data_IF_832107543359
#
_entry.id   IF_832107543359
#
_cell.length_a   1.000
_cell.length_b   1.000
_cell.length_c   1.000
_cell.angle_alpha   90.00
_cell.angle_beta   90.00
_cell.angle_gamma   90.00
#
_symmetry.space_group_name_H-M   'P 1'
#
loop_
_entity.id
_entity.type
_entity.pdbx_description
1 polymer ?
#
# COMPACT_ATOMS: atom_id res chain seq x y z
N UNK A 1 -57.30 -78.59 -18.22
CA UNK A 1 -55.86 -78.46 -18.12
C UNK A 1 -55.73 -76.29 -18.57
N UNK A 2 -55.91 -75.78 -17.37
CA UNK A 2 -55.93 -74.55 -17.38
C UNK A 2 -54.11 -73.88 -16.93
N UNK A 3 -53.36 -73.33 -16.96
CA UNK A 3 -52.56 -72.54 -17.06
C UNK A 3 -52.20 -71.44 -16.17
N UNK A 4 -52.29 -70.43 -15.29
CA UNK A 4 -52.44 -69.23 -15.31
C UNK A 4 -51.23 -68.51 -15.40
N UNK A 5 -51.02 -67.50 -16.43
CA UNK A 5 -49.99 -66.47 -16.70
C UNK A 5 -50.36 -65.02 -15.57
N UNK A 6 -49.46 -65.25 -14.51
CA UNK A 6 -49.12 -64.36 -13.45
C UNK A 6 -48.23 -63.07 -14.18
N UNK A 7 -48.73 -61.89 -14.93
CA UNK A 7 -48.43 -60.56 -15.29
C UNK A 7 -48.03 -60.05 -13.83
N UNK A 8 -46.46 -59.71 -13.82
CA UNK A 8 -45.73 -59.13 -12.42
C UNK A 8 -45.63 -57.44 -13.27
N UNK A 9 -46.30 -56.37 -13.19
CA UNK A 9 -46.13 -54.91 -13.05
C UNK A 9 -44.66 -54.58 -11.87
N UNK A 10 -43.56 -54.48 -12.68
CA UNK A 10 -42.82 -53.62 -12.11
C UNK A 10 -43.32 -52.01 -11.78
N UNK A 11 -43.49 -51.84 -11.35
CA UNK A 11 -43.54 -50.37 -10.71
C UNK A 11 -41.72 -49.80 -10.76
N UNK A 12 -41.62 -48.49 -11.68
CA UNK A 12 -39.87 -47.97 -11.49
C UNK A 12 -40.54 -46.91 -10.95
N UNK A 13 -40.03 -46.30 -9.34
CA UNK A 13 -40.20 -45.83 -8.56
C UNK A 13 -38.99 -44.51 -9.49
N UNK A 14 -39.00 -43.12 -10.33
CA UNK A 14 -38.26 -42.56 -10.26
C UNK A 14 -38.03 -41.34 -9.07
N UNK A 15 -37.02 -41.95 -8.44
CA UNK A 15 -36.84 -40.33 -7.59
C UNK A 15 -35.71 -39.35 -8.35
N UNK A 16 -36.74 -38.52 -8.71
CA UNK A 16 -35.77 -37.20 -8.87
C UNK A 16 -35.55 -36.64 -7.52
N UNK A 17 -34.19 -36.74 -7.26
CA UNK A 17 -33.27 -36.26 -6.35
C UNK A 17 -32.89 -34.55 -7.05
N UNK A 18 -33.62 -33.82 -6.11
CA UNK A 18 -33.72 -32.27 -6.36
C UNK A 18 -31.94 -32.33 -5.59
N UNK A 19 -31.29 -32.01 -6.71
CA UNK A 19 -29.67 -31.16 -6.43
C UNK A 19 -30.14 -29.75 -5.28
N UNK A 20 -29.88 -30.14 -4.44
CA UNK A 20 -29.55 -28.80 -3.44
C UNK A 20 -28.19 -28.28 -3.62
N UNK A 21 -28.04 -27.31 -4.69
CA UNK A 21 -27.15 -26.73 -4.71
C UNK A 21 -26.59 -26.21 -3.30
N UNK A 22 -25.63 -26.85 -2.26
CA UNK A 22 -25.28 -25.78 -1.41
C UNK A 22 -24.42 -24.89 -1.31
N UNK A 23 -24.89 -23.76 -1.67
CA UNK A 23 -24.52 -22.18 -1.39
C UNK A 23 -23.13 -22.43 -0.19
N UNK A 24 -22.08 -22.63 -0.82
CA UNK A 24 -20.88 -22.65 0.03
C UNK A 24 -20.72 -21.36 1.42
N UNK A 25 -21.64 -21.73 2.22
CA UNK A 25 -21.62 -20.34 3.41
C UNK A 25 -19.54 -20.31 3.74
N UNK A 26 -19.77 -19.27 2.76
CA UNK A 26 -18.27 -18.23 2.99
C UNK A 26 -17.73 -18.52 4.13
N UNK A 27 -16.72 -18.77 5.03
CA UNK A 27 -16.44 -19.02 6.76
C UNK A 27 -16.99 -17.64 7.20
N UNK A 28 -17.42 -18.19 8.10
CA UNK A 28 -17.94 -16.26 9.40
C UNK A 28 -15.86 -16.11 9.60
N UNK A 29 -15.18 -15.41 8.81
CA UNK A 29 -14.30 -14.86 10.06
C UNK A 29 -14.22 -14.40 11.06
N UNK A 30 -14.12 -15.07 12.40
CA UNK A 30 -14.17 -14.14 13.28
C UNK A 30 -12.60 -13.74 13.81
N UNK A 31 -12.35 -12.94 12.96
CA UNK A 31 -11.26 -12.13 13.18
C UNK A 31 -11.47 -11.57 15.00
N UNK A 32 -10.15 -11.79 15.48
CA UNK A 32 -9.90 -10.46 16.65
C UNK A 32 -9.90 -9.55 16.35
N UNK A 33 -10.56 -8.88 16.71
CA UNK A 33 -10.11 -6.88 16.08
C UNK A 33 -8.81 -6.69 15.94
N UNK A 34 -8.39 -6.30 14.98
CA UNK A 34 -6.90 -5.68 15.46
C UNK A 34 -7.35 -4.35 14.94
N UNK A 35 -6.52 -3.94 15.85
CA UNK A 35 -6.23 -2.46 16.85
C UNK A 35 -4.75 -1.59 15.95
N UNK A 36 -4.69 -0.84 15.89
CA UNK A 36 -3.69 0.09 15.68
C UNK A 36 -3.00 1.14 17.09
N UNK A 37 -2.02 1.12 17.55
CA UNK A 37 -1.11 2.15 18.28
C UNK A 37 0.05 3.11 17.68
N UNK A 38 0.35 4.35 18.00
CA UNK A 38 1.41 4.86 17.54
C UNK A 38 2.56 4.19 18.22
N UNK A 39 3.63 4.28 17.85
CA UNK A 39 4.91 3.73 18.69
C UNK A 39 5.68 4.84 17.80
N UNK A 40 6.60 5.88 18.66
CA UNK A 40 7.50 6.37 17.89
C UNK A 40 9.14 6.55 18.28
N UNK A 41 9.90 6.25 17.39
CA UNK A 41 11.16 5.87 17.49
C UNK A 41 11.82 7.42 17.10
N UNK A 42 13.17 7.72 18.15
CA UNK A 42 13.81 9.31 17.81
C UNK A 42 15.05 8.88 18.07
N UNK A 43 16.20 8.91 17.22
CA UNK A 43 17.52 9.21 17.15
C UNK A 43 17.99 10.03 16.59
N UNK A 44 19.32 10.60 17.74
CA UNK A 44 20.14 12.08 16.76
C UNK A 44 21.43 11.61 17.29
N UNK A 45 22.50 12.63 16.03
CA UNK A 45 23.52 12.19 16.05
C UNK A 45 24.43 13.59 15.28
N UNK A 46 25.59 13.93 16.34
CA UNK A 46 26.08 15.54 16.57
C UNK A 46 26.64 15.24 17.60
N UNK A 47 27.51 17.16 18.13
CA UNK A 47 28.03 16.99 19.14
C UNK A 47 26.90 18.10 19.72
N UNK A 48 26.48 17.56 20.99
CA UNK A 48 25.91 18.77 22.03
C UNK A 48 24.26 18.22 21.04
N UNK A 49 23.76 17.25 21.20
CA UNK A 49 22.35 17.02 20.67
C UNK A 49 21.32 16.62 21.15
N UNK A 50 21.88 16.68 22.40
CA UNK A 50 20.68 17.00 23.89
C UNK A 50 20.25 18.28 24.11
N UNK A 51 20.19 19.16 23.24
CA UNK A 51 19.44 20.97 23.21
C UNK A 51 18.61 20.56 21.77
N UNK A 52 18.25 22.16 22.02
CA UNK A 52 17.49 22.16 20.46
C UNK A 52 18.11 23.03 19.29
N UNK A 53 19.10 22.43 19.67
CA UNK A 53 20.27 23.33 18.43
C UNK A 53 20.01 21.97 16.76
N UNK A 54 20.12 23.26 15.76
CA UNK A 54 19.95 22.50 14.58
C UNK A 54 20.72 22.24 14.02
N UNK A 55 21.84 21.49 14.58
CA UNK A 55 23.27 21.34 14.01
C UNK A 55 23.42 19.47 14.20
N UNK A 56 22.06 18.89 14.21
CA UNK A 56 21.81 17.29 14.57
C UNK A 56 21.16 16.54 13.68
N UNK A 57 22.03 15.50 13.08
CA UNK A 57 20.80 14.66 12.27
C UNK A 57 19.94 14.31 13.06
N UNK A 58 19.14 13.79 12.67
CA UNK A 58 17.79 13.18 13.26
C UNK A 58 16.82 12.11 12.26
N UNK A 59 16.76 11.19 12.82
CA UNK A 59 15.62 10.54 12.30
C UNK A 59 15.04 9.67 13.20
N UNK A 60 13.55 10.53 12.94
CA UNK A 60 12.65 10.39 13.81
C UNK A 60 11.34 9.57 13.03
N UNK A 61 11.03 8.31 13.47
CA UNK A 61 9.78 6.97 12.78
C UNK A 61 8.93 7.09 13.66
N UNK A 62 7.47 7.66 13.38
CA UNK A 62 6.43 7.44 13.64
C UNK A 62 5.19 6.24 13.15
N UNK A 63 5.46 5.51 13.91
CA UNK A 63 4.94 4.06 13.12
C UNK A 63 3.76 3.48 13.85
N UNK A 64 2.80 3.35 13.07
CA UNK A 64 1.55 2.15 13.60
C UNK A 64 1.89 0.70 14.25
N UNK A 65 1.43 0.53 14.93
CA UNK A 65 1.57 -1.18 15.28
C UNK A 65 0.35 -1.97 15.50
N UNK A 66 0.17 -3.53 14.50
CA UNK A 66 -0.98 -3.86 14.87
C UNK A 66 -1.06 -4.49 16.00
N UNK A 67 -1.93 -4.55 16.49
CA UNK A 67 -2.32 -5.44 18.08
C UNK A 67 -3.26 -6.50 17.71
N UNK A 68 -3.45 -7.16 18.85
CA UNK A 68 -4.41 -8.28 18.20
C UNK A 68 -4.06 -9.73 18.35
N UNK A 69 -4.36 -10.01 16.99
CA UNK A 69 -4.22 -11.46 16.49
C UNK A 69 -2.83 -11.54 16.37
N UNK A 70 -1.81 -12.50 17.20
CA UNK A 70 -0.74 -12.32 17.44
C UNK A 70 0.29 -12.61 15.66
N UNK A 71 -0.36 -13.61 15.21
CA UNK A 71 0.21 -14.10 14.17
C UNK A 71 0.10 -13.00 12.78
N UNK A 72 -1.23 -12.68 12.62
CA UNK A 72 -1.43 -11.89 11.54
C UNK A 72 -1.01 -10.21 12.11
N UNK A 73 -0.90 -9.75 13.43
CA UNK A 73 -0.56 -8.42 13.68
C UNK A 73 0.82 -8.58 13.42
N UNK A 74 1.74 -9.25 13.75
CA UNK A 74 3.09 -9.54 13.46
C UNK A 74 3.91 -9.83 12.29
N UNK A 75 2.84 -10.34 11.44
CA UNK A 75 2.67 -10.37 9.86
C UNK A 75 3.29 -8.68 9.25
N UNK A 76 1.69 -8.22 9.63
CA UNK A 76 1.33 -6.65 9.60
C UNK A 76 2.53 -5.93 9.92
N UNK A 77 3.15 -6.38 11.03
CA UNK A 77 3.99 -5.52 11.75
C UNK A 77 5.37 -5.20 10.91
N UNK A 78 6.10 -6.71 10.74
CA UNK A 78 7.01 -7.01 9.89
C UNK A 78 6.89 -6.30 8.02
N UNK A 79 5.49 -6.20 7.72
CA UNK A 79 5.78 -5.27 6.43
C UNK A 79 5.70 -4.33 6.15
N UNK A 80 5.01 -3.27 7.73
CA UNK A 80 5.50 -1.77 7.94
C UNK A 80 6.67 -1.62 8.04
N UNK A 81 7.53 -2.68 8.76
CA UNK A 81 8.78 -2.35 8.58
C UNK A 81 9.70 -2.48 7.48
N UNK A 82 9.54 -3.37 7.03
CA UNK A 82 9.74 -3.79 5.31
C UNK A 82 9.81 -2.73 4.40
N UNK A 83 8.79 -1.76 4.22
CA UNK A 83 8.12 -0.62 3.34
C UNK A 83 9.23 0.51 4.06
N UNK A 84 8.94 1.07 5.67
CA UNK A 84 9.83 1.89 6.26
C UNK A 84 11.41 2.10 5.54
N UNK A 85 12.12 0.90 5.95
CA UNK A 85 13.08 0.42 5.93
C UNK A 85 13.58 0.91 3.92
N UNK A 86 12.98 0.11 3.58
CA UNK A 86 12.71 0.41 1.88
C UNK A 86 12.43 1.96 0.98
N UNK A 87 11.70 2.62 1.93
CA UNK A 87 11.89 4.15 2.02
C UNK A 87 12.92 4.88 2.46
N UNK A 88 13.73 4.79 3.72
CA UNK A 88 14.57 5.62 4.38
C UNK A 88 15.91 4.89 4.23
N UNK A 89 16.45 3.63 3.62
CA UNK A 89 17.48 3.05 3.70
C UNK A 89 18.47 3.70 2.20
N UNK A 90 19.10 4.66 2.48
CA UNK A 90 20.20 4.87 1.84
C UNK A 90 21.25 3.98 0.51
N UNK A 91 20.84 2.51 0.99
CA UNK A 91 21.07 1.82 -0.22
C UNK A 91 20.49 1.28 -0.40
N UNK A 92 20.18 0.46 -1.93
CA UNK A 92 19.63 -0.98 -2.33
C UNK A 92 20.17 -2.29 -1.64
N UNK A 93 18.62 -2.61 -0.99
CA UNK A 93 18.76 -3.91 -0.41
C UNK A 93 19.46 -4.06 1.16
N UNK A 94 19.62 -3.25 1.89
CA UNK A 94 20.06 -2.75 3.14
C UNK A 94 19.56 -4.39 4.06
N UNK A 95 20.87 -4.60 4.68
CA UNK A 95 21.27 -5.67 5.50
C UNK A 95 20.36 -5.08 6.80
N UNK A 96 18.82 -4.93 7.05
CA UNK A 96 18.98 -4.25 7.85
C UNK A 96 17.44 -5.17 8.27
N UNK A 97 17.24 -5.39 9.57
CA UNK A 97 16.06 -6.32 9.57
C UNK A 97 15.04 -5.63 10.65
N UNK A 98 14.77 -4.29 11.38
CA UNK A 98 14.14 -3.51 12.20
C UNK A 98 14.43 -2.57 12.29
N UNK A 99 13.66 -1.14 12.86
CA UNK A 99 13.51 0.05 12.57
C UNK A 99 14.80 0.77 13.63
N UNK A 100 15.62 -0.13 14.96
CA UNK A 100 16.40 0.55 15.73
C UNK A 100 17.66 0.32 14.38
N UNK A 101 18.06 -0.63 13.80
CA UNK A 101 19.26 -0.60 13.01
C UNK A 101 18.79 0.05 11.92
N UNK A 102 17.61 0.36 11.29
CA UNK A 102 17.59 1.53 10.36
C UNK A 102 17.96 2.88 10.95
N UNK A 103 17.85 3.40 12.00
CA UNK A 103 18.02 4.54 12.68
C UNK A 103 19.88 4.23 12.92
N UNK A 104 20.22 3.15 13.46
CA UNK A 104 21.51 3.11 13.51
C UNK A 104 22.35 3.27 12.45
N UNK A 105 22.14 2.75 11.46
CA UNK A 105 22.81 2.90 10.13
C UNK A 105 22.47 4.10 9.65
N UNK A 106 21.51 4.84 9.23
CA UNK A 106 21.17 6.34 8.76
C UNK A 106 21.97 7.54 9.68
N UNK A 107 22.02 7.24 10.65
CA UNK A 107 23.15 7.91 11.62
C UNK A 107 24.72 8.14 11.52
N UNK A 108 25.10 6.39 11.04
CA UNK A 108 26.09 5.84 10.88
C UNK A 108 26.71 6.79 9.76
N UNK A 109 25.82 6.15 8.19
CA UNK A 109 25.92 6.44 7.43
C UNK A 109 26.00 8.61 7.52
N UNK A 110 25.67 8.96 7.82
CA UNK A 110 25.92 10.82 7.68
C UNK A 110 27.23 11.12 8.81
N UNK A 111 27.41 10.17 9.76
CA UNK A 111 29.31 10.20 10.42
C UNK A 111 30.09 10.22 9.18
N UNK A 112 29.66 9.18 8.83
CA UNK A 112 31.47 8.55 7.74
C UNK A 112 30.94 9.27 6.30
N UNK A 113 30.14 10.44 6.15
CA UNK A 113 29.56 11.25 4.85
C UNK A 113 30.24 12.47 5.90
N UNK A 114 29.67 12.72 7.13
CA UNK A 114 31.07 14.09 7.72
C UNK A 114 32.20 14.19 7.75
N UNK A 115 32.73 12.82 8.20
CA UNK A 115 34.28 12.65 8.53
C UNK A 115 34.63 12.81 7.06
N UNK A 116 34.10 12.52 5.68
CA UNK A 116 34.84 12.84 4.14
C UNK A 116 34.76 14.32 3.67
N UNK A 117 33.55 14.69 3.68
CA UNK A 117 33.33 16.33 3.70
C UNK A 117 32.79 17.28 4.87
N UNK A 118 33.86 17.97 4.86
CA UNK A 118 34.17 19.32 6.02
C UNK A 118 32.61 19.98 5.91
N UNK A 119 31.66 19.97 5.00
CA UNK A 119 30.74 20.75 5.00
C UNK A 119 29.51 20.08 5.04
N UNK A 120 29.41 19.01 5.11
CA UNK A 120 27.92 18.10 5.28
C UNK A 120 26.70 18.53 6.10
N UNK A 121 25.54 18.74 5.59
CA UNK A 121 24.54 18.96 6.59
C UNK A 121 24.29 18.44 7.42
N UNK A 122 23.76 18.24 8.44
CA UNK A 122 22.87 17.31 9.08
C UNK A 122 21.53 16.43 8.24
N UNK A 123 21.94 15.19 8.24
CA UNK A 123 20.82 14.81 7.68
C UNK A 123 19.47 14.36 8.15
N UNK A 124 18.27 14.41 7.83
CA UNK A 124 17.00 14.20 8.19
C UNK A 124 16.37 13.67 8.06
N UNK A 125 15.47 12.43 8.29
CA UNK A 125 14.53 11.38 8.32
C UNK A 125 13.50 11.62 9.00
N UNK A 126 12.49 11.86 8.74
CA UNK A 126 10.82 12.43 9.28
C UNK A 126 10.33 10.81 8.56
N UNK A 127 9.77 10.11 9.88
CA UNK A 127 8.41 9.16 8.81
C UNK A 127 6.97 9.15 9.63
N UNK A 128 6.17 9.40 9.22
CA UNK A 128 4.14 9.22 9.76
C UNK A 128 3.96 8.26 9.15
N UNK A 129 3.42 7.08 9.83
CA UNK A 129 2.29 6.16 9.46
C UNK A 129 0.97 6.51 10.40
N UNK A 130 0.27 6.68 9.53
CA UNK A 130 -1.60 6.30 9.56
C UNK A 130 -2.29 5.45 8.95
N UNK A 131 -3.21 4.74 9.60
CA UNK A 131 -4.45 4.15 9.37
C UNK A 131 -4.92 5.43 8.74
N UNK A 132 -5.74 5.24 7.14
CA UNK A 132 -6.61 5.76 6.62
C UNK A 132 -7.66 5.17 6.23
N UNK A 133 -7.93 3.98 5.99
CA UNK A 133 -9.12 2.91 6.32
C UNK A 133 -8.73 1.62 6.95
N UNK A 134 -9.89 0.46 7.43
CA UNK A 134 -9.83 -0.49 8.03
C UNK A 134 -11.39 -1.01 7.94
N UNK A 135 -11.01 -1.75 7.16
CA UNK A 135 -12.56 -2.51 7.11
C UNK A 135 -12.03 -4.18 7.03
N UNK A 136 -13.11 -4.87 6.70
CA UNK A 136 -12.94 -7.07 7.38
C UNK A 136 -12.54 -7.40 5.88
N UNK A 137 -12.01 -6.80 5.01
CA UNK A 137 -11.25 -6.79 3.61
C UNK A 137 -9.62 -6.02 2.91
N UNK A 138 -9.70 -4.98 3.88
CA UNK A 138 -8.76 -4.38 3.51
C UNK A 138 -8.25 -2.95 4.68
N UNK A 139 -7.26 -3.35 5.13
CA UNK A 139 -6.53 -2.14 5.83
C UNK A 139 -5.15 -1.46 4.77
N UNK A 140 -5.73 0.22 4.90
CA UNK A 140 -4.90 1.33 3.97
C UNK A 140 -4.10 2.14 5.14
N UNK A 141 -2.81 1.77 4.87
CA UNK A 141 -1.58 2.66 5.71
C UNK A 141 -0.92 3.65 4.93
N UNK A 142 -0.98 4.53 4.83
CA UNK A 142 -0.33 5.85 4.68
C UNK A 142 0.92 6.28 5.38
N UNK A 143 2.16 6.36 4.86
CA UNK A 143 3.45 6.75 4.92
C UNK A 143 3.93 8.00 4.40
N UNK A 144 3.83 9.13 4.82
CA UNK A 144 4.72 9.82 4.77
C UNK A 144 6.25 9.81 5.21
N UNK A 145 6.94 10.06 4.51
CA UNK A 145 8.41 10.39 4.36
C UNK A 145 8.98 11.81 3.98
N UNK A 146 9.71 12.34 5.12
CA UNK A 146 10.92 13.32 4.52
C UNK A 146 11.72 13.01 4.60
N UNK A 147 13.10 13.12 3.54
CA UNK A 147 14.47 12.66 3.88
C UNK A 147 14.87 13.42 3.22
N UNK A 148 16.43 14.09 4.21
CA UNK A 148 17.65 15.31 3.61
C UNK A 148 18.40 14.13 4.06
N UNK A 149 19.43 13.81 2.40
CA UNK A 149 20.49 12.75 3.20
C UNK A 149 21.91 13.16 2.10
N UNK A 150 22.03 14.33 2.31
CA UNK A 150 22.72 15.29 1.92
C UNK A 150 22.35 16.18 0.49
N UNK A 151 23.28 16.62 -0.43
CA UNK A 151 23.08 16.91 -1.97
C UNK A 151 22.09 18.56 -1.62
N UNK A 152 21.61 18.45 -3.00
CA UNK A 152 21.03 19.73 -3.15
C UNK A 152 19.51 20.27 -2.53
N UNK A 153 18.47 19.70 -2.33
CA UNK A 153 17.86 19.47 -1.79
C UNK A 153 16.89 18.12 -1.09
N UNK A 154 16.29 18.09 -0.42
CA UNK A 154 15.42 16.62 0.33
C UNK A 154 13.80 15.98 -0.71
N UNK A 155 13.41 15.62 0.03
CA UNK A 155 12.27 14.77 -0.92
C UNK A 155 11.52 14.20 0.39
N UNK A 156 9.81 14.82 0.12
CA UNK A 156 8.68 14.49 0.19
C UNK A 156 7.98 13.25 -0.37
N UNK A 157 7.50 12.12 0.21
CA UNK A 157 6.89 11.50 -0.35
C UNK A 157 5.66 10.76 0.53
N UNK A 158 4.35 10.46 0.23
CA UNK A 158 3.35 9.71 0.60
C UNK A 158 3.46 8.46 -0.18
N UNK A 159 3.35 7.30 0.29
CA UNK A 159 3.07 6.09 -0.23
C UNK A 159 1.97 5.03 0.83
N UNK A 160 1.15 4.36 -0.02
CA UNK A 160 0.01 3.65 0.78
C UNK A 160 0.55 1.88 0.87
N UNK A 161 0.40 1.42 1.98
CA UNK A 161 0.74 -0.53 2.40
C UNK A 161 -0.99 -0.34 2.09
N UNK A 162 -1.28 -1.26 1.26
CA UNK A 162 -2.63 -2.33 1.10
C UNK A 162 -2.49 -3.62 2.01
N UNK A 163 -3.44 -3.87 2.33
CA UNK A 163 -3.24 -5.13 3.34
C UNK A 163 -4.47 -6.18 3.85
N UNK A 164 -4.60 -7.16 3.52
CA UNK A 164 -5.29 -7.96 3.99
C UNK A 164 -5.45 -8.29 5.63
N UNK A 165 -6.69 -8.10 5.98
CA UNK A 165 -6.61 -8.00 8.02
C UNK A 165 -6.75 -9.15 7.80
N UNK A 166 -7.22 -10.19 7.22
CA UNK A 166 -7.95 -12.11 7.69
C UNK A 166 -5.88 -13.03 7.54
N UNK A 167 -4.98 -12.02 6.53
CA UNK A 167 -3.39 -12.89 6.49
C UNK A 167 -2.73 -11.88 6.69
N UNK A 168 -2.89 -10.61 6.97
CA UNK A 168 -1.86 -9.74 6.73
C UNK A 168 -0.84 -9.81 5.06
N UNK A 169 -1.18 -9.98 4.50
CA UNK A 169 -0.88 -10.26 2.70
C UNK A 169 -0.70 -8.97 2.29
N UNK A 170 0.54 -8.37 1.92
CA UNK A 170 0.22 -6.83 1.09
C UNK A 170 -0.67 -6.86 -0.35
N UNK A 171 -1.98 -6.60 0.00
CA UNK A 171 -2.81 -6.42 -1.49
C UNK A 171 -2.04 -5.50 -2.55
N UNK A 172 -1.83 -6.10 -3.97
CA UNK A 172 -1.56 -4.99 -4.96
C UNK A 172 -2.80 -5.03 -5.83
N UNK A 173 -2.51 -3.66 -6.43
CA UNK A 173 -3.93 -3.81 -7.73
C UNK A 173 -4.66 -4.77 -7.91
N UNK A 174 -3.69 -5.69 -8.76
CA UNK A 174 -4.49 -6.61 -9.06
C UNK A 174 -5.39 -7.68 -8.33
N UNK A 175 -4.95 -7.46 -6.76
CA UNK A 175 -5.70 -8.39 -5.81
C UNK A 175 -6.95 -7.26 -5.28
N UNK A 176 -7.09 -5.85 -5.56
CA UNK A 176 -8.18 -5.33 -5.53
C UNK A 176 -8.99 -5.03 -6.47
N UNK A 177 -8.41 -4.68 -7.78
CA UNK A 177 -9.48 -4.31 -8.91
C UNK A 177 -9.27 -5.01 -9.84
N UNK A 178 -10.93 -4.84 -10.69
CA UNK A 178 -11.18 -5.34 -11.80
C UNK A 178 -10.47 -4.42 -13.20
N UNK A 179 -10.12 -5.72 -14.05
CA UNK A 179 -9.20 -5.36 -15.42
C UNK A 179 -9.99 -3.71 -15.60
N UNK A 180 -11.66 -3.17 -15.67
CA UNK A 180 -11.57 -2.06 -16.10
C UNK A 180 -11.80 -1.38 -15.16
N UNK A 181 -11.44 -1.48 -14.56
CA UNK A 181 -10.80 0.07 -13.66
C UNK A 181 -9.64 0.62 -14.00
N UNK A 182 -9.05 0.46 -14.36
CA UNK A 182 -7.63 1.20 -15.60
C UNK A 182 -8.01 2.22 -16.38
N UNK A 183 -9.42 1.56 -17.54
CA UNK A 183 -9.83 2.73 -18.63
C UNK A 183 -10.81 3.52 -17.59
N UNK A 184 -11.28 3.24 -16.56
CA UNK A 184 -12.33 4.27 -15.99
C UNK A 184 -11.05 5.72 -15.49
N UNK A 185 -9.62 5.15 -14.76
CA UNK A 185 -8.73 5.94 -14.25
C UNK A 185 -8.68 6.76 -15.37
N UNK A 186 -8.20 6.22 -16.18
CA UNK A 186 -7.59 6.61 -17.66
C UNK A 186 -8.39 7.88 -18.00
N UNK A 187 -9.70 7.72 -18.02
CA UNK A 187 -10.71 8.80 -18.60
C UNK A 187 -10.65 10.23 -17.72
N UNK A 188 -10.56 9.71 -15.93
CA UNK A 188 -10.85 10.65 -15.08
C UNK A 188 -9.12 11.32 -15.24
N UNK A 189 -8.02 10.34 -15.37
CA UNK A 189 -7.29 11.55 -15.64
C UNK A 189 -6.57 12.35 -16.74
N UNK A 190 -7.35 12.37 -18.04
CA UNK A 190 -7.43 12.82 -19.10
C UNK A 190 -8.38 14.15 -18.59
N UNK A 191 -9.41 14.01 -18.17
CA UNK A 191 -10.25 15.34 -18.16
C UNK A 191 -9.23 15.90 -17.43
N UNK A 192 -9.00 15.72 -16.05
CA UNK A 192 -8.26 16.58 -15.25
C UNK A 192 -6.81 16.87 -15.75
N UNK A 193 -6.35 16.32 -16.85
CA UNK A 193 -5.02 16.92 -17.09
C UNK A 193 -4.96 17.65 -18.45
N UNK A 194 -6.17 17.30 -19.00
CA UNK A 194 -6.84 18.20 -20.03
C UNK A 194 -5.96 17.63 -21.41
N UNK A 195 -6.16 16.38 -21.68
CA UNK A 195 -5.44 15.74 -22.46
C UNK A 195 -7.18 14.83 -23.24
N UNK A 196 -7.08 15.61 -24.36
CA UNK A 196 -8.34 14.89 -25.68
C UNK A 196 -7.86 13.65 -25.89
N UNK A 197 -9.27 12.86 -25.73
CA UNK A 197 -9.21 11.83 -26.05
C UNK A 197 -9.05 11.32 -27.39
N UNK A 198 -8.48 11.59 -28.21
CA UNK A 198 -8.22 10.93 -29.26
C UNK A 198 -6.46 11.53 -29.79
N UNK A 199 -5.96 12.09 -28.80
CA UNK A 199 -4.42 12.54 -28.45
C UNK A 199 -3.73 11.40 -27.65
N UNK A 200 -2.79 11.15 -28.22
CA UNK A 200 -1.58 10.96 -27.20
C UNK A 200 -1.22 10.43 -25.66
N UNK A 201 -1.56 10.14 -24.65
CA UNK A 201 -1.51 9.95 -23.39
C UNK A 201 -0.43 11.13 -22.66
N UNK A 202 0.98 11.14 -23.46
CA UNK A 202 1.98 12.29 -23.06
C UNK A 202 1.84 13.35 -24.10
N UNK A 203 0.78 13.77 -24.72
CA UNK A 203 0.93 14.72 -25.50
C UNK A 203 0.56 16.25 -25.16
N UNK A 204 0.36 15.91 -23.73
CA UNK A 204 0.67 17.54 -22.31
C UNK A 204 1.93 17.30 -21.47
N UNK A 205 3.02 16.65 -21.88
CA UNK A 205 4.31 16.46 -21.08
C UNK A 205 4.73 15.22 -20.48
N UNK A 206 3.68 14.58 -20.39
CA UNK A 206 3.54 13.03 -19.50
C UNK A 206 4.41 11.92 -20.06
N UNK A 207 5.21 11.02 -19.69
CA UNK A 207 6.14 10.50 -19.92
C UNK A 207 5.65 8.91 -19.93
N UNK A 208 4.19 8.33 -19.74
CA UNK A 208 3.63 7.06 -19.79
C UNK A 208 4.27 5.91 -20.96
N UNK A 209 5.06 4.93 -20.28
CA UNK A 209 5.46 3.85 -20.98
C UNK A 209 4.59 3.39 -21.88
N UNK A 210 5.52 3.13 -23.31
CA UNK A 210 4.72 3.02 -24.36
C UNK A 210 3.66 3.76 -25.42
N UNK A 211 3.78 5.09 -24.53
CA UNK A 211 2.57 6.06 -24.81
C UNK A 211 1.26 5.55 -24.13
N UNK A 212 1.36 4.64 -23.48
CA UNK A 212 -0.40 3.84 -22.98
C UNK A 212 -0.48 4.11 -21.36
N UNK A 213 -1.07 4.56 -20.96
CA UNK A 213 -1.75 5.03 -19.51
C UNK A 213 -1.58 3.44 -18.41
N UNK A 214 -1.20 4.26 -17.30
CA UNK A 214 -0.91 2.62 -16.50
C UNK A 214 -1.21 3.62 -15.14
N UNK A 215 -1.69 2.52 -14.09
CA UNK A 215 -1.98 2.87 -12.99
C UNK A 215 -0.95 3.43 -12.23
N UNK A 216 -0.94 4.29 -11.42
CA UNK A 216 0.20 4.30 -10.37
C UNK A 216 0.49 2.93 -9.46
N UNK A 217 1.68 2.43 -8.86
CA UNK A 217 1.58 1.22 -8.33
C UNK A 217 1.24 2.31 -6.33
N UNK A 218 1.00 3.36 -6.16
CA UNK A 218 0.84 4.03 -5.41
C UNK A 218 -0.44 4.35 -5.00
N UNK A 219 -1.26 3.52 -4.20
CA UNK A 219 -2.78 3.45 -4.20
C UNK A 219 -3.34 3.37 -2.75
N UNK A 220 -3.87 4.54 -2.37
CA UNK A 220 -4.44 4.24 -1.01
C UNK A 220 -6.16 4.73 -0.86
N UNK A 221 -6.27 4.11 0.15
CA UNK A 221 -8.11 4.11 0.44
C UNK A 221 -8.10 4.91 1.62
N UNK A 222 -9.35 5.89 1.78
CA UNK A 222 -10.20 6.32 3.10
C UNK A 222 -11.62 5.77 2.74
N UNK A 223 -12.23 6.12 3.82
CA UNK A 223 -13.80 5.74 4.29
C UNK A 223 -14.40 6.40 3.06
N UNK A 224 -13.88 7.48 2.35
CA UNK A 224 -14.32 8.64 1.74
C UNK A 224 -14.04 8.46 -0.03
N UNK A 225 -12.92 7.96 -0.37
CA UNK A 225 -12.28 8.64 -1.43
C UNK A 225 -10.95 7.21 -1.30
N UNK A 226 -10.74 6.72 -2.92
CA UNK A 226 -9.32 6.35 -3.41
C UNK A 226 -8.31 6.78 -3.73
N UNK A 227 -7.05 6.96 -3.19
CA UNK A 227 -6.30 8.29 -3.62
C UNK A 227 -5.32 7.25 -4.39
N UNK A 228 -5.01 7.96 -5.42
CA UNK A 228 -3.65 7.53 -6.75
C UNK A 228 -2.52 8.86 -6.45
N UNK A 229 -1.31 8.28 -6.70
CA UNK A 229 -0.04 9.29 -6.66
C UNK A 229 0.85 8.80 -7.74
N UNK A 230 1.06 9.11 -8.68
CA UNK A 230 2.34 9.29 -9.50
C UNK A 230 3.16 10.05 -8.51
N UNK A 231 4.52 9.51 -8.03
CA UNK A 231 5.05 10.56 -7.59
C UNK A 231 5.80 11.30 -8.38
N UNK A 232 6.71 12.08 -7.34
CA UNK A 232 7.66 12.99 -8.71
C UNK A 232 8.63 12.05 -9.36
N UNK A 233 8.91 12.34 -10.33
CA UNK A 233 9.76 11.52 -11.47
C UNK A 233 8.78 10.03 -12.31
N UNK A 234 7.85 10.27 -11.80
CA UNK A 234 7.17 8.52 -12.25
C UNK A 234 6.46 8.95 -13.46
N UNK A 235 6.01 9.79 -13.95
CA UNK A 235 5.27 10.21 -15.20
C UNK A 235 5.78 11.37 -15.87
N UNK A 236 5.95 12.46 -14.41
CA UNK A 236 6.02 14.24 -15.20
C UNK A 236 7.86 14.51 -14.01
N UNK A 237 8.09 15.47 -14.78
CA UNK A 237 9.69 16.21 -14.63
C UNK A 237 9.42 16.35 -12.53
N UNK A 238 10.47 16.56 -12.19
CA UNK A 238 10.14 17.00 -10.63
C UNK A 238 9.60 17.91 -10.25
N UNK A 239 9.92 19.31 -11.31
CA UNK A 239 8.86 20.56 -11.15
C UNK A 239 7.38 20.56 -11.54
N UNK A 240 6.94 19.48 -11.75
CA UNK A 240 5.76 19.13 -11.40
C UNK A 240 4.82 18.66 -10.48
N UNK A 241 5.70 18.17 -9.45
CA UNK A 241 5.33 17.81 -8.06
C UNK A 241 5.10 16.26 -7.95
N UNK A 242 3.80 15.98 -6.86
CA UNK A 242 3.71 14.55 -7.48
C UNK A 242 1.93 15.03 -8.05
N UNK A 243 1.58 14.00 -8.66
CA UNK A 243 0.12 14.36 -9.24
C UNK A 243 -0.99 12.99 -8.71
N UNK A 244 -1.51 13.90 -8.06
CA UNK A 244 -2.63 13.00 -7.10
C UNK A 244 -4.03 13.36 -7.53
N UNK A 245 -4.57 12.12 -7.60
CA UNK A 245 -5.81 12.10 -7.74
C UNK A 245 -6.88 11.42 -7.12
N UNK A 246 -7.64 12.29 -6.64
CA UNK A 246 -8.71 11.61 -5.67
C UNK A 246 -10.26 11.01 -5.84
N UNK A 247 -10.43 9.78 -6.08
CA UNK A 247 -11.89 9.69 -6.92
C UNK A 247 -12.67 8.62 -4.95
N UNK A 248 -13.98 9.44 -5.69
CA UNK A 248 -14.74 8.81 -4.61
C UNK A 248 -15.37 7.14 -4.38
N UNK A 249 -15.07 7.01 -3.56
CA UNK A 249 -14.84 5.51 -3.04
C UNK A 249 -16.63 4.57 -3.66
N UNK A 250 -17.16 5.23 -3.74
CA UNK A 250 -18.79 4.74 -4.57
C UNK A 250 -18.73 5.02 -5.79
N UNK A 251 -18.00 5.49 -6.50
CA UNK A 251 -17.75 5.23 -7.83
C UNK A 251 -16.37 4.36 -8.23
N UNK A 252 -15.77 4.08 -7.64
CA UNK A 252 -14.21 2.78 -7.60
C UNK A 252 -15.15 1.65 -6.71
N UNK A 253 -15.97 1.69 -6.20
CA UNK A 253 -16.41 0.28 -6.03
C UNK A 253 -17.05 -0.53 -6.98
N UNK A 254 -17.98 -0.26 -7.77
CA UNK A 254 -18.26 -1.36 -9.11
C UNK A 254 -16.93 -2.06 -9.62
N UNK A 255 -15.77 -1.53 -9.56
CA UNK A 255 -14.70 -2.06 -10.03
C UNK A 255 -13.51 -2.70 -9.03
N UNK A 256 -14.37 -3.00 -7.78
CA UNK A 256 -13.33 -3.95 -6.38
C UNK A 256 -13.82 -5.24 -6.71
N UNK A 257 -12.39 -6.35 -6.44
CA UNK A 257 -12.77 -7.32 -5.75
C UNK A 257 -12.78 -7.70 -4.69
N UNK A 258 -13.16 -6.60 -3.84
CA UNK A 258 -12.89 -6.97 -2.53
C UNK A 258 -14.08 -5.98 -1.65
N UNK A 259 -14.61 -6.37 -0.75
CA UNK A 259 -16.01 -5.85 -0.53
C UNK A 259 -15.51 -4.53 0.88
#
# INVERSE_FOLDING_TARGET
>A
MFRNLLALVCLALVFTGCKQDKEEEKPVRNLAPLSFQKESLVRKAGEHCDTADYDCSIIALDVVRAKGASEVSEKINRRLDEHTIGLVATQENPDISNLEELAEKFLKDYREAAENFSEEPPWEAYVDQKVYMQSDSLISIGITTEIFSGGAHGYKTLTFLNIDPATGKKLSKNDIFEEDFSPFVEQIFRQEQGIPEDENINSTGFWFENETFSLPENIGFSEEKVILIYNSYEIAPYAAGDIVMEIPLHEVRPFMKIE
#
